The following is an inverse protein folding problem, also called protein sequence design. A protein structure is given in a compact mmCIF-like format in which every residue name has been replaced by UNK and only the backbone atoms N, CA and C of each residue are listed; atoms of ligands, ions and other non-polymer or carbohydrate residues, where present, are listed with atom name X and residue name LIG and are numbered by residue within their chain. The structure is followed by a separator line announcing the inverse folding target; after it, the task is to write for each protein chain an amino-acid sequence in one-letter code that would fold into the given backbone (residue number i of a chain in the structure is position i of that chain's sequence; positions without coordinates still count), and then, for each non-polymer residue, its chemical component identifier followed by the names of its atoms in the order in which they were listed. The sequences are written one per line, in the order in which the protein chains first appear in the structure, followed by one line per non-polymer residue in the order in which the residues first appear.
data_IF_672638433083
#
_entry.id   IF_672638433083
#
_cell.length_a   1.000
_cell.length_b   1.000
_cell.length_c   1.000
_cell.angle_alpha   90.00
_cell.angle_beta   90.00
_cell.angle_gamma   90.00
#
_symmetry.space_group_name_H-M   'P 1'
#
loop_
_entity.id
_entity.type
_entity.pdbx_description
1 polymer ?
#
# COMPACT_ATOMS: atom_id res chain seq x y z
N UNK A 1 -31.48 -52.91 54.43
CA UNK A 1 -31.93 -51.67 53.82
C UNK A 1 -30.92 -51.34 53.19
N UNK A 2 -31.02 -51.12 52.06
CA UNK A 2 -30.04 -49.94 51.14
C UNK A 2 -28.39 -50.11 51.08
N UNK A 3 -27.78 -49.91 49.79
CA UNK A 3 -28.01 -49.41 48.75
C UNK A 3 -27.31 -49.89 47.39
N UNK A 4 -27.72 -50.85 46.55
CA UNK A 4 -26.91 -50.99 45.38
C UNK A 4 -25.96 -50.24 44.52
N UNK A 5 -24.31 -50.38 45.06
CA UNK A 5 -23.77 -49.07 43.82
C UNK A 5 -23.45 -50.26 42.05
N UNK A 6 -24.22 -49.15 41.49
CA UNK A 6 -24.22 -49.50 39.90
C UNK A 6 -22.85 -49.49 39.31
N UNK A 7 -22.15 -50.73 39.33
CA UNK A 7 -20.85 -50.47 37.77
C UNK A 7 -20.91 -49.46 36.84
N UNK A 8 -20.15 -48.61 36.63
CA UNK A 8 -20.48 -47.81 35.10
C UNK A 8 -19.09 -48.10 34.41
N UNK A 9 -19.59 -48.95 33.16
CA UNK A 9 -18.73 -49.30 32.20
C UNK A 9 -18.51 -48.21 31.36
N UNK A 10 -17.40 -47.38 31.10
CA UNK A 10 -17.14 -46.19 30.37
C UNK A 10 -16.72 -46.95 28.63
N UNK A 11 -17.77 -46.73 27.77
CA UNK A 11 -17.54 -47.14 26.64
C UNK A 11 -16.76 -46.15 25.63
N UNK A 12 -15.50 -46.48 25.37
CA UNK A 12 -15.10 -45.79 24.26
C UNK A 12 -15.51 -44.97 23.02
N UNK A 13 -15.52 -43.95 22.83
CA UNK A 13 -15.97 -43.25 21.73
C UNK A 13 -14.76 -42.61 21.00
N UNK A 14 -14.88 -43.18 19.94
CA UNK A 14 -13.33 -42.60 18.86
C UNK A 14 -14.67 -41.63 18.02
N UNK A 15 -13.62 -40.38 17.85
CA UNK A 15 -14.73 -39.31 17.02
C UNK A 15 -13.54 -38.43 15.78
N UNK A 16 -13.36 -39.06 15.57
CA UNK A 16 -13.16 -38.18 13.99
C UNK A 16 -12.22 -36.77 13.33
N UNK A 17 -11.47 -36.37 13.08
CA UNK A 17 -11.15 -35.25 12.08
C UNK A 17 -11.39 -34.29 12.58
N UNK A 18 -10.83 -33.22 12.99
CA UNK A 18 -10.48 -31.68 12.63
C UNK A 18 -9.50 -31.69 11.34
N UNK A 19 -10.83 -31.75 10.03
CA UNK A 19 -10.25 -30.99 8.70
C UNK A 19 -9.97 -29.69 9.01
N UNK A 20 -8.28 -29.43 8.70
CA UNK A 20 -8.23 -28.03 8.67
C UNK A 20 -8.18 -27.81 7.13
N UNK A 21 -9.57 -27.31 6.75
CA UNK A 21 -9.88 -26.80 5.25
C UNK A 21 -9.50 -25.20 5.59
N UNK A 22 -8.06 -25.51 4.68
CA UNK A 22 -7.72 -23.93 4.15
C UNK A 22 -8.97 -23.58 3.16
N UNK A 23 -9.41 -22.33 3.67
CA UNK A 23 -10.14 -21.55 2.77
C UNK A 23 -9.58 -20.74 1.93
N UNK A 24 -9.64 -20.94 0.72
CA UNK A 24 -9.00 -20.06 -0.69
C UNK A 24 -10.03 -18.77 -0.26
N UNK A 25 -9.32 -17.99 0.41
CA UNK A 25 -9.71 -16.42 0.54
C UNK A 25 -10.42 -16.12 -1.48
N UNK A 26 -11.12 -16.39 -1.47
CA UNK A 26 -12.05 -15.84 -3.06
C UNK A 26 -11.70 -14.19 -2.83
N UNK A 27 -10.39 -13.91 -3.70
CA UNK A 27 -9.68 -12.73 -3.56
C UNK A 27 -10.87 -12.00 -4.84
N UNK A 28 -11.94 -11.66 -4.50
CA UNK A 28 -13.24 -10.73 -5.58
C UNK A 28 -12.62 -9.47 -5.12
N UNK A 29 -11.79 -8.39 -5.25
CA UNK A 29 -11.81 -6.97 -4.94
C UNK A 29 -10.31 -6.75 -3.84
N UNK A 30 -9.47 -7.71 -4.09
CA UNK A 30 -8.37 -7.64 -2.86
C UNK A 30 -7.88 -6.57 -2.66
N UNK A 31 -7.39 -5.29 -3.86
CA UNK A 31 -6.55 -3.89 -3.26
C UNK A 31 -7.34 -3.33 -5.14
N UNK A 32 -7.35 -2.12 -4.60
CA UNK A 32 -7.75 -1.40 -5.92
C UNK A 32 -5.90 -0.63 -6.46
N UNK A 33 -5.42 -0.83 -6.08
CA UNK A 33 -3.98 -0.01 -6.07
C UNK A 33 -3.05 -1.44 -6.63
N UNK A 34 -2.93 -0.81 -7.45
CA UNK A 34 -1.36 -1.48 -8.36
C UNK A 34 -0.28 -1.60 -8.46
N UNK A 35 0.55 -2.42 -8.17
CA UNK A 35 2.27 -2.19 -7.62
C UNK A 35 2.19 -1.66 -6.11
N UNK A 36 1.26 -1.77 -4.89
CA UNK A 36 1.24 -1.76 -4.11
C UNK A 36 2.42 -2.12 -2.90
N UNK A 37 2.85 -2.95 -3.60
CA UNK A 37 4.10 -3.69 -2.77
C UNK A 37 5.20 -3.74 -3.70
N UNK A 38 5.24 -2.68 -4.80
CA UNK A 38 6.69 -2.14 -5.31
C UNK A 38 7.34 -3.27 -6.45
N UNK A 39 6.73 -4.68 -6.43
CA UNK A 39 7.44 -5.38 -7.39
C UNK A 39 7.23 -5.20 -8.55
N UNK A 40 6.61 -4.49 -9.47
CA UNK A 40 6.68 -3.56 -10.69
C UNK A 40 7.92 -2.32 -10.82
N UNK A 41 8.74 -2.91 -9.27
CA UNK A 41 9.75 -1.33 -9.72
C UNK A 41 8.77 0.12 -9.29
N UNK A 42 9.48 1.12 -10.16
CA UNK A 42 8.86 2.48 -9.93
C UNK A 42 7.57 2.68 -10.71
N UNK A 43 6.98 1.81 -11.67
CA UNK A 43 5.90 1.63 -12.45
C UNK A 43 5.03 2.48 -11.76
N UNK A 44 3.89 3.45 -12.34
CA UNK A 44 2.96 4.30 -11.59
C UNK A 44 3.47 4.71 -10.32
N UNK A 45 4.55 4.81 -9.87
CA UNK A 45 4.48 5.86 -8.49
C UNK A 45 5.27 7.09 -9.16
N UNK A 46 4.57 8.21 -8.61
CA UNK A 46 4.95 9.49 -8.68
C UNK A 46 5.67 10.54 -7.44
N UNK A 47 6.25 10.97 -7.71
CA UNK A 47 7.23 11.83 -6.56
C UNK A 47 7.34 13.01 -7.09
N UNK A 48 7.18 13.74 -6.13
CA UNK A 48 6.80 15.40 -5.72
C UNK A 48 7.71 16.32 -4.49
N UNK A 49 8.81 17.00 -4.89
CA UNK A 49 9.34 16.94 -3.89
C UNK A 49 9.04 18.63 -3.31
N UNK A 50 9.11 19.65 -2.84
CA UNK A 50 8.83 21.23 -2.52
C UNK A 50 9.25 21.25 -1.24
N UNK A 51 9.92 22.83 -1.34
CA UNK A 51 10.44 23.40 -0.11
C UNK A 51 9.31 24.34 0.21
N UNK A 52 8.84 23.63 1.56
CA UNK A 52 7.38 24.66 2.20
C UNK A 52 7.45 26.12 2.26
N UNK A 53 8.54 26.86 2.07
CA UNK A 53 8.51 28.36 1.69
C UNK A 53 9.18 29.01 0.58
N UNK A 54 9.62 28.33 -0.50
CA UNK A 54 10.31 28.37 -1.56
C UNK A 54 9.08 28.84 -2.82
N UNK A 55 9.64 29.15 -4.14
CA UNK A 55 8.38 29.13 -4.83
C UNK A 55 8.89 28.17 -5.68
N UNK A 56 8.25 27.76 -7.12
CA UNK A 56 8.54 26.92 -8.25
C UNK A 56 10.05 26.83 -8.33
N UNK A 57 10.63 27.99 -8.20
CA UNK A 57 12.20 28.07 -8.65
C UNK A 57 12.99 26.92 -7.52
N UNK A 58 12.20 26.64 -6.32
CA UNK A 58 13.56 25.74 -5.45
C UNK A 58 13.14 23.94 -5.46
N UNK A 59 12.55 23.62 -6.57
CA UNK A 59 11.51 22.27 -6.70
C UNK A 59 12.99 21.51 -7.06
N UNK A 60 13.06 20.37 -6.10
CA UNK A 60 14.47 19.73 -6.39
C UNK A 60 13.45 18.31 -6.44
N UNK A 61 13.46 17.32 -7.07
CA UNK A 61 13.29 16.07 -7.25
C UNK A 61 13.83 15.34 -6.55
N UNK A 62 13.91 14.63 -5.28
CA UNK A 62 14.42 13.75 -4.82
C UNK A 62 14.17 12.45 -4.98
N UNK A 63 14.75 11.25 -5.27
CA UNK A 63 14.65 10.08 -5.84
C UNK A 63 14.01 9.23 -4.59
N UNK A 64 12.79 8.73 -5.12
CA UNK A 64 12.56 7.38 -4.90
C UNK A 64 13.37 6.20 -5.48
N UNK A 65 13.89 5.10 -4.95
CA UNK A 65 13.82 4.53 -5.29
C UNK A 65 13.68 2.36 -4.57
N UNK A 66 13.74 1.61 -5.50
CA UNK A 66 13.42 0.49 -4.95
C UNK A 66 14.05 -0.32 -4.01
N UNK A 67 14.19 -0.62 -2.87
CA UNK A 67 15.82 -1.12 -2.08
C UNK A 67 15.30 -2.62 -2.15
N UNK A 68 16.01 -3.80 -2.51
CA UNK A 68 15.28 -4.99 -2.09
C UNK A 68 16.08 -5.89 -1.04
N UNK A 69 16.62 -5.35 -0.15
CA UNK A 69 17.47 -5.71 1.10
C UNK A 69 16.43 -5.45 2.18
N UNK A 70 15.27 -5.41 1.88
CA UNK A 70 14.38 -5.21 3.01
C UNK A 70 12.51 -5.15 2.81
N UNK A 71 12.18 -5.98 2.83
CA UNK A 71 10.31 -5.40 2.37
C UNK A 71 9.58 -5.87 3.68
N UNK A 72 8.03 -5.54 3.74
CA UNK A 72 7.66 -6.19 4.60
C UNK A 72 6.44 -6.96 3.55
N UNK A 73 6.75 -7.05 2.67
CA UNK A 73 6.16 -8.39 1.80
C UNK A 73 6.97 -8.17 0.38
N UNK A 74 6.74 -9.77 0.14
CA UNK A 74 7.31 -9.72 -1.54
C UNK A 74 9.26 -9.54 -1.31
N UNK A 75 9.72 -8.96 -1.82
CA UNK A 75 11.10 -9.15 -2.12
C UNK A 75 11.55 -7.50 -2.38
N UNK A 76 10.73 -6.23 -2.41
CA UNK A 76 10.76 -4.82 -2.81
C UNK A 76 10.18 -4.36 -2.01
N UNK A 77 10.51 -2.82 -1.25
CA UNK A 77 9.87 -1.93 -1.19
C UNK A 77 10.39 -0.35 -1.68
N UNK A 78 9.38 0.94 -1.75
CA UNK A 78 9.66 2.44 -2.20
C UNK A 78 10.63 2.20 -0.74
N UNK A 79 11.56 2.87 -1.33
CA UNK A 79 12.52 3.84 -0.33
C UNK A 79 12.65 5.09 -0.62
N UNK A 80 11.98 5.93 0.52
CA UNK A 80 12.48 7.71 0.15
C UNK A 80 13.28 8.62 1.24
N UNK A 81 14.07 9.15 0.90
CA UNK A 81 14.80 9.50 1.44
C UNK A 81 14.75 11.28 1.95
N UNK A 82 14.44 12.01 2.76
CA UNK A 82 13.97 13.10 2.79
C UNK A 82 15.60 13.61 3.58
N UNK A 83 16.26 14.53 2.56
CA UNK A 83 17.31 14.83 2.97
C UNK A 83 17.81 15.73 3.81
N UNK A 84 17.17 17.17 3.86
CA UNK A 84 16.78 18.30 4.64
C UNK A 84 15.36 19.09 5.67
N UNK A 85 15.84 19.33 6.28
CA UNK A 85 14.65 20.02 7.42
C UNK A 85 13.70 20.96 6.18
N UNK A 86 12.74 21.10 6.65
CA UNK A 86 11.52 22.06 5.44
C UNK A 86 10.96 21.93 4.52
N UNK A 87 11.22 20.48 3.93
CA UNK A 87 11.44 20.22 3.02
C UNK A 87 9.79 19.30 3.26
N UNK A 88 9.18 18.98 1.72
CA UNK A 88 7.83 17.69 2.34
C UNK A 88 8.75 16.92 0.70
N UNK A 89 8.85 15.95 1.13
CA UNK A 89 8.57 14.37 0.15
C UNK A 89 7.19 14.11 0.10
N UNK A 90 7.13 14.15 -1.03
CA UNK A 90 5.63 13.26 -1.23
C UNK A 90 5.73 12.40 -2.35
N UNK A 91 4.77 11.15 -2.06
CA UNK A 91 5.02 9.89 -2.78
C UNK A 91 3.83 9.61 -3.22
N UNK A 92 3.12 9.97 -4.19
CA UNK A 92 1.98 9.28 -4.49
C UNK A 92 1.39 7.71 -5.84
N UNK A 93 0.85 7.12 -5.21
CA UNK A 93 0.62 5.94 -6.38
C UNK A 93 -0.37 5.83 -7.35
N UNK A 94 -0.74 5.32 -8.30
CA UNK A 94 -1.57 5.85 -9.45
C UNK A 94 -3.04 5.90 -8.29
N UNK A 95 -4.19 6.53 -10.05
CA UNK A 95 -5.22 7.23 -9.50
C UNK A 95 -6.00 5.80 -9.49
N UNK A 96 -6.78 5.59 -7.97
CA UNK A 96 -8.26 4.61 -8.35
C UNK A 96 -9.02 4.96 -8.35
N UNK A 97 -9.86 4.66 -9.10
CA UNK A 97 -11.51 4.64 -9.19
C UNK A 97 -12.19 4.64 -7.90
N UNK A 98 -12.83 5.86 -7.42
CA UNK A 98 -12.94 5.25 -5.68
C UNK A 98 -14.60 4.88 -5.71
N UNK A 99 -14.90 3.84 -5.59
CA UNK A 99 -16.53 2.94 -5.26
C UNK A 99 -17.60 3.62 -4.55
N UNK A 100 -18.42 4.60 -4.72
CA UNK A 100 -19.38 5.17 -3.91
C UNK A 100 -18.55 5.79 -2.99
N UNK A 101 -19.91 6.91 -2.38
CA UNK A 101 -19.62 7.47 -0.63
C UNK A 101 -19.39 6.42 0.21
N UNK A 102 -18.91 6.58 1.14
CA UNK A 102 -18.49 5.69 2.33
C UNK A 102 -16.98 5.93 2.99
N UNK A 103 -16.74 5.07 4.14
CA UNK A 103 -16.16 5.26 4.72
C UNK A 103 -15.07 4.25 4.10
N UNK A 104 -13.78 5.02 4.03
CA UNK A 104 -12.82 4.28 3.34
C UNK A 104 -10.78 4.40 4.32
N UNK A 105 -10.28 2.68 4.40
CA UNK A 105 -9.31 3.28 4.89
C UNK A 105 -8.13 2.60 4.29
N UNK A 106 -6.91 3.70 4.29
CA UNK A 106 -6.00 3.24 3.71
C UNK A 106 -5.08 2.99 4.76
N UNK A 107 -4.09 2.11 4.08
CA UNK A 107 -3.26 1.31 5.37
C UNK A 107 -2.22 1.32 4.65
N UNK A 108 -0.69 0.97 5.22
CA UNK A 108 0.32 0.70 4.82
C UNK A 108 1.56 0.25 5.72
N UNK A 109 2.72 -0.68 5.36
CA UNK A 109 3.89 -0.65 5.99
C UNK A 109 4.82 0.34 5.75
N UNK A 110 5.47 0.54 7.26
CA UNK A 110 6.34 1.84 7.02
C UNK A 110 7.03 1.56 7.78
N UNK A 111 8.80 1.65 7.56
CA UNK A 111 9.58 1.62 8.59
C UNK A 111 10.34 2.61 8.39
N UNK A 112 11.51 3.19 9.23
CA UNK A 112 12.30 4.32 9.27
C UNK A 112 13.92 4.07 9.82
N UNK A 113 14.53 4.84 9.25
CA UNK A 113 15.85 4.45 9.91
C UNK A 113 16.13 5.26 11.02
N UNK A 114 14.97 5.75 11.67
CA UNK A 114 14.76 6.57 12.88
C UNK A 114 13.46 7.03 13.06
N UNK A 115 13.19 6.99 14.56
CA UNK A 115 11.82 7.07 14.59
C UNK A 115 11.23 8.66 14.27
N UNK A 116 10.02 8.87 13.81
CA UNK A 116 9.68 9.90 12.87
C UNK A 116 8.44 10.06 12.76
N UNK A 117 7.70 11.24 12.17
CA UNK A 117 6.37 11.73 12.01
C UNK A 117 6.03 11.73 10.45
N UNK A 118 5.25 10.92 10.18
CA UNK A 118 4.98 10.89 8.74
C UNK A 118 3.46 11.23 8.64
N UNK A 119 2.67 11.93 7.30
CA UNK A 119 1.35 11.85 7.19
C UNK A 119 0.80 11.07 5.59
N UNK A 120 0.22 10.41 6.29
CA UNK A 120 -1.26 9.60 5.02
C UNK A 120 -1.78 10.53 4.63
N UNK A 121 -1.93 10.40 3.45
CA UNK A 121 -2.80 11.25 2.86
C UNK A 121 -4.08 10.30 1.66
N UNK A 122 -5.12 10.59 1.78
CA UNK A 122 -5.43 10.17 0.30
C UNK A 122 -6.24 11.59 -0.37
N UNK A 123 -6.17 11.51 -1.52
CA UNK A 123 -6.45 12.75 -2.09
C UNK A 123 -7.57 12.11 -3.18
N UNK A 124 -8.47 13.47 -2.72
CA UNK A 124 -9.65 13.29 -3.46
C UNK A 124 -10.18 14.36 -5.08
N UNK A 125 -10.32 13.81 -6.24
CA UNK A 125 -10.09 15.25 -7.19
C UNK A 125 -11.89 15.15 -7.32
N UNK A 126 -12.81 15.88 -7.05
CA UNK A 126 -14.22 16.32 -7.59
C UNK A 126 -14.41 16.36 -9.01
N UNK A 127 -15.31 15.57 -9.54
CA UNK A 127 -15.52 15.97 -10.96
C UNK A 127 -15.34 16.70 -11.59
N UNK A 128 -15.28 18.00 -11.36
CA UNK A 128 -14.78 19.19 -11.83
C UNK A 128 -13.19 19.72 -12.52
N UNK A 129 -12.65 18.49 -11.96
CA UNK A 129 -10.89 18.55 -11.80
C UNK A 129 -10.21 19.76 -10.88
N UNK A 130 -10.81 20.82 -10.46
CA UNK A 130 -10.66 21.72 -9.80
C UNK A 130 -10.82 21.51 -8.32
N UNK A 131 -11.50 20.94 -7.85
CA UNK A 131 -11.24 21.01 -6.35
C UNK A 131 -10.94 20.04 -5.79
N UNK A 132 -9.83 19.92 -5.06
CA UNK A 132 -9.23 18.80 -4.06
C UNK A 132 -9.71 18.83 -2.50
N UNK A 133 -9.92 17.56 -2.43
CA UNK A 133 -10.30 17.40 -0.81
C UNK A 133 -8.95 16.51 -0.61
N UNK A 134 -8.44 16.99 0.61
CA UNK A 134 -7.30 16.22 0.77
C UNK A 134 -7.46 15.65 2.49
N UNK A 135 -7.66 14.07 2.32
CA UNK A 135 -7.63 13.61 4.13
C UNK A 135 -6.39 13.33 4.48
N UNK A 136 -6.03 13.85 5.56
CA UNK A 136 -4.41 13.21 6.03
C UNK A 136 -4.63 12.72 7.94
N UNK A 137 -3.91 12.19 7.57
CA UNK A 137 -3.08 11.94 9.11
C UNK A 137 -2.15 11.38 9.38
N UNK A 138 -1.63 12.71 10.65
CA UNK A 138 0.08 11.58 11.04
C UNK A 138 -0.03 10.66 11.92
N UNK A 139 0.94 9.98 11.40
CA UNK A 139 1.24 8.77 12.49
C UNK A 139 3.38 9.09 12.79
N UNK A 140 3.13 8.12 13.84
CA UNK A 140 4.91 7.94 14.48
C UNK A 140 5.38 6.50 14.05
N UNK A 141 6.17 6.64 12.91
CA UNK A 141 6.85 5.81 12.63
C UNK A 141 8.17 5.47 13.46
N UNK A 142 8.12 3.84 13.39
CA UNK A 142 9.29 3.11 14.10
C UNK A 142 10.26 2.67 12.92
N UNK A 143 11.73 1.95 13.61
CA UNK A 143 12.35 1.60 13.10
C UNK A 143 12.19 -0.20 12.74
N UNK A 144 11.47 -0.22 13.11
CA UNK A 144 10.50 -2.18 12.77
C UNK A 144 9.39 -1.76 11.43
N UNK A 145 9.23 -2.49 11.02
CA UNK A 145 8.18 -2.48 9.80
C UNK A 145 7.14 -2.56 10.69
N UNK A 146 5.68 -1.75 10.82
CA UNK A 146 4.96 -1.38 11.74
C UNK A 146 3.80 -1.25 10.34
N UNK A 147 2.44 -1.48 10.44
CA UNK A 147 1.26 -1.29 9.97
C UNK A 147 0.51 -0.20 10.22
N UNK A 148 0.29 0.86 9.24
CA UNK A 148 -0.36 2.11 9.77
C UNK A 148 -1.81 2.54 8.75
N UNK A 149 -2.70 2.58 9.51
CA UNK A 149 -3.45 3.34 8.63
C UNK A 149 -4.48 4.27 9.33
N UNK A 150 -5.22 5.45 8.57
CA UNK A 150 -6.36 6.51 8.40
C UNK A 150 -7.48 5.86 7.75
N UNK A 151 -8.62 6.55 8.71
CA UNK A 151 -10.39 6.09 7.56
C UNK A 151 -10.76 7.26 8.11
N UNK A 152 -11.46 7.52 6.58
CA UNK A 152 -11.81 8.57 6.74
C UNK A 152 -13.15 8.41 5.75
N UNK A 153 -14.06 9.51 5.71
CA UNK A 153 -15.71 9.28 5.11
C UNK A 153 -15.38 10.16 3.58
N UNK A 154 -16.00 9.43 2.08
CA UNK A 154 -16.01 10.14 1.54
C UNK A 154 -17.43 10.42 1.16
N UNK A 155 -17.63 11.52 0.11
CA UNK A 155 -19.25 11.34 -0.12
C UNK A 155 -19.61 11.12 -1.67
N UNK A 156 -18.50 10.60 -2.42
CA UNK A 156 -18.95 10.06 -3.57
C UNK A 156 -18.97 10.92 -4.73
N UNK A 157 -18.40 12.14 -4.80
CA UNK A 157 -18.57 13.04 -5.69
C UNK A 157 -17.54 13.67 -6.33
N UNK A 158 -16.70 12.67 -7.42
CA UNK A 158 -15.52 12.60 -7.87
C UNK A 158 -15.08 11.08 -8.23
N UNK A 159 -14.31 11.37 -9.79
CA UNK A 159 -13.83 9.78 -10.04
C UNK A 159 -12.79 9.41 -9.57
N UNK A 160 -11.98 9.80 -8.85
CA UNK A 160 -10.40 9.13 -7.97
C UNK A 160 -10.21 9.56 -7.10
N UNK A 161 -9.35 8.93 -6.43
CA UNK A 161 -8.68 8.80 -5.22
C UNK A 161 -6.91 8.40 -5.71
N UNK A 162 -5.95 9.13 -5.06
CA UNK A 162 -4.78 9.22 -5.25
C UNK A 162 -4.26 8.71 -3.69
N UNK A 163 -3.76 7.11 -3.23
CA UNK A 163 -3.14 7.03 -2.53
C UNK A 163 -1.66 8.30 -2.05
N UNK A 164 -1.34 8.73 -0.94
CA UNK A 164 0.13 9.48 -0.94
C UNK A 164 0.41 9.21 0.18
N UNK A 165 1.40 9.59 0.43
CA UNK A 165 2.36 9.61 1.64
C UNK A 165 3.49 10.76 1.52
N UNK A 166 3.25 11.79 2.61
CA UNK A 166 4.06 12.58 2.88
C UNK A 166 5.12 13.09 3.53
N UNK A 167 6.76 13.08 3.42
CA UNK A 167 7.31 12.92 4.86
C UNK A 167 7.46 14.44 4.54
N UNK A 168 7.61 15.30 6.15
CA UNK A 168 7.39 16.43 6.45
C UNK A 168 8.30 16.76 7.50
N UNK A 169 9.38 17.96 7.35
CA UNK A 169 10.11 18.32 8.72
C UNK A 169 11.10 17.29 9.70
N UNK A 170 11.23 15.76 8.97
CA UNK A 170 11.87 15.38 9.80
C UNK A 170 12.78 14.19 8.91
N UNK A 171 13.75 14.56 8.91
CA UNK A 171 15.17 13.80 8.21
C UNK A 171 15.17 12.88 8.41
N UNK A 172 14.48 11.86 7.54
CA UNK A 172 15.06 10.27 7.55
C UNK A 172 15.08 9.74 6.43
N UNK A 173 15.50 8.21 6.36
CA UNK A 173 14.61 7.35 5.31
C UNK A 173 13.65 7.03 6.01
N UNK A 174 12.51 6.54 4.86
CA UNK A 174 11.48 5.88 5.41
C UNK A 174 11.68 4.78 3.89
N UNK A 175 11.25 3.39 4.30
CA UNK A 175 10.48 2.79 3.68
C UNK A 175 8.80 2.00 3.53
N UNK A 176 8.41 2.07 2.73
CA UNK A 176 7.01 2.20 2.44
C UNK A 176 6.70 1.08 1.39
N UNK A 177 5.43 -0.12 2.25
CA UNK A 177 5.61 -1.24 1.27
C UNK A 177 3.67 -1.78 1.77
N UNK A 178 3.32 -2.34 0.87
CA UNK A 178 1.75 -3.18 1.09
C UNK A 178 0.97 -2.09 1.37
N UNK A 179 0.70 -0.90 0.25
CA UNK A 179 0.01 0.07 0.27
C UNK A 179 -1.93 -0.28 -0.24
N UNK A 180 -2.26 0.02 1.03
CA UNK A 180 -3.77 -0.96 0.99
C UNK A 180 -4.62 -0.10 0.93
N UNK A 181 -6.10 0.32 0.12
CA UNK A 181 -7.36 0.96 0.54
C UNK A 181 -8.67 -0.01 0.67
N UNK A 182 -9.11 -0.20 1.68
CA UNK A 182 -10.24 -1.10 1.96
C UNK A 182 -11.61 0.05 2.16
N UNK A 183 -12.62 -0.42 1.55
CA UNK A 183 -13.79 -0.39 1.74
C UNK A 183 -14.47 -0.53 3.43
N UNK A 184 -14.66 0.34 3.79
CA UNK A 184 -14.96 0.40 5.40
C UNK A 184 -14.14 1.01 6.60
N UNK A 185 -13.91 1.13 7.86
CA UNK A 185 -13.16 1.56 9.08
C UNK A 185 -12.21 0.33 9.14
N UNK A 186 -12.05 -0.70 8.54
CA UNK A 186 -11.21 -1.62 9.14
C UNK A 186 -9.99 -2.17 8.15
N UNK A 187 -8.57 -1.70 8.56
CA UNK A 187 -7.80 -2.55 7.20
C UNK A 187 -7.36 -4.31 7.47
N UNK A 188 -7.92 -4.66 6.48
CA UNK A 188 -8.04 -5.71 6.17
C UNK A 188 -6.61 -6.28 5.32
N UNK A 189 -5.99 -7.82 5.80
CA UNK A 189 -4.77 -8.21 5.38
C UNK A 189 -4.05 -7.54 4.35
N UNK A 190 -3.16 -7.14 4.28
CA UNK A 190 -2.60 -6.53 2.67
C UNK A 190 -2.98 -7.77 1.19
N UNK A 191 -3.46 -7.43 0.50
CA UNK A 191 -3.65 -8.36 -0.81
C UNK A 191 -2.93 -7.29 -1.51
N UNK A 192 -2.10 -7.88 -3.23
CA UNK A 192 -1.87 -7.29 -4.01
C UNK A 192 -2.98 -7.01 -4.90
N UNK A 193 -3.36 -5.97 -5.89
CA UNK A 193 -4.69 -5.51 -6.93
C UNK A 193 -5.09 -7.01 -7.83
N UNK A 194 -4.01 -7.87 -8.37
CA UNK A 194 -4.18 -9.13 -8.57
C UNK A 194 -3.20 -10.21 -8.21
N UNK A 195 -3.42 -11.72 -8.30
CA UNK A 195 -2.58 -12.77 -8.20
C UNK A 195 -1.22 -12.66 -9.27
N UNK A 196 -1.20 -11.56 -10.03
CA UNK A 196 -0.25 -11.40 -11.36
C UNK A 196 -0.53 -9.94 -11.79
N UNK A 197 0.30 -8.85 -11.88
CA UNK A 197 0.37 -7.38 -11.71
C UNK A 197 1.44 -7.71 -13.18
N UNK A 198 1.38 -6.78 -14.00
CA UNK A 198 2.44 -6.55 -14.80
C UNK A 198 2.38 -4.57 -15.45
N UNK A 199 3.86 -4.69 -15.61
CA UNK A 199 3.64 -2.79 -15.74
C UNK A 199 4.48 -2.54 -16.87
N UNK A 200 4.93 -1.50 -17.80
CA UNK A 200 5.58 -0.93 -19.10
C UNK A 200 5.85 0.20 -18.46
N UNK A 201 7.68 0.12 -18.31
CA UNK A 201 8.26 1.72 -17.99
C UNK A 201 9.25 1.92 -19.19
N UNK A 202 9.55 2.88 -19.49
CA UNK A 202 10.44 3.53 -20.32
C UNK A 202 11.91 3.12 -19.66
N UNK A 203 13.01 3.07 -20.56
CA UNK A 203 14.19 2.94 -19.93
C UNK A 203 14.76 4.17 -19.19
N UNK A 204 15.51 3.98 -18.66
CA UNK A 204 15.49 5.11 -17.50
C UNK A 204 14.15 5.57 -16.60
N UNK A 205 13.81 4.81 -16.31
CA UNK A 205 12.66 5.37 -15.51
C UNK A 205 11.72 7.03 -16.20
N UNK A 206 11.80 7.18 -17.57
CA UNK A 206 11.84 8.23 -18.16
C UNK A 206 9.46 8.55 -17.99
N UNK A 207 9.24 9.49 -17.62
CA UNK A 207 7.63 9.70 -17.34
C UNK A 207 7.24 10.39 -18.74
N UNK A 208 7.85 11.35 -19.54
CA UNK A 208 7.92 11.58 -20.99
C UNK A 208 8.29 10.55 -22.08
N UNK A 209 7.15 10.35 -23.04
CA UNK A 209 7.89 10.15 -24.70
C UNK A 209 7.56 10.55 -25.51
N UNK A 210 8.99 11.57 -26.38
CA UNK A 210 9.30 11.75 -26.91
C UNK A 210 9.24 11.24 -28.35
N UNK A 211 9.09 12.08 -29.77
CA UNK A 211 9.39 11.56 -31.07
C UNK A 211 10.43 10.57 -31.12
N UNK A 212 10.81 9.37 -31.38
CA UNK A 212 12.06 8.29 -31.42
C UNK A 212 11.56 6.93 -31.27
N UNK A 213 13.02 6.40 -31.43
CA UNK A 213 12.86 4.63 -30.83
C UNK A 213 13.53 5.25 -29.23
N UNK A 214 11.88 3.59 -28.33
CA UNK A 214 12.81 3.87 -26.70
C UNK A 214 12.70 2.31 -26.62
N UNK A 215 13.22 2.15 -25.63
CA UNK A 215 13.67 1.08 -24.91
C UNK A 215 12.16 0.65 -24.09
N UNK A 216 11.70 -0.46 -24.09
CA UNK A 216 10.90 -0.88 -23.24
C UNK A 216 10.86 -1.47 -21.80
N UNK A 217 10.90 -1.56 -20.72
CA UNK A 217 11.11 -2.46 -19.70
C UNK A 217 9.50 -3.11 -19.31
N UNK A 218 9.66 -4.66 -19.64
CA UNK A 218 8.32 -4.97 -19.11
C UNK A 218 8.23 -5.99 -18.30
N UNK A 219 7.81 -5.25 -16.84
CA UNK A 219 7.72 -5.31 -15.12
C UNK A 219 6.69 -6.54 -15.44
N UNK A 220 6.89 -7.32 -14.77
CA UNK A 220 6.17 -8.41 -14.14
C UNK A 220 6.08 -9.11 -12.15
N UNK A 221 5.29 -9.09 -11.95
CA UNK A 221 5.29 -10.34 -10.58
C UNK A 221 4.14 -11.14 -10.23
N UNK A 222 4.34 -12.37 -9.94
CA UNK A 222 3.62 -13.19 -9.71
C UNK A 222 3.20 -13.06 -7.79
N UNK A 223 2.30 -13.13 -7.47
CA UNK A 223 1.85 -13.34 -6.22
C UNK A 223 1.79 -14.85 -5.85
N UNK A 224 1.81 -15.82 -6.99
CA UNK A 224 1.58 -16.98 -6.20
C UNK A 224 2.53 -17.72 -6.40
N UNK A 225 2.28 -19.20 -5.83
CA UNK A 225 3.02 -19.87 -5.50
C UNK A 225 3.39 -21.26 -6.83
N UNK A 226 2.70 -20.95 -7.75
CA UNK A 226 2.30 -21.22 -9.29
C UNK A 226 2.81 -20.88 -10.14
N UNK A 227 3.09 -20.93 -11.42
CA UNK A 227 3.43 -20.63 -12.70
C UNK A 227 2.23 -20.01 -13.70
N UNK A 228 1.71 -18.54 -13.57
CA UNK A 228 0.95 -17.94 -14.51
C UNK A 228 1.43 -17.50 -15.38
N UNK A 229 0.59 -16.96 -16.26
CA UNK A 229 0.47 -16.26 -17.80
C UNK A 229 -0.38 -15.16 -17.36
N UNK A 230 0.44 -13.91 -17.95
CA UNK A 230 0.41 -12.42 -18.19
C UNK A 230 -0.60 -12.17 -19.72
#
# INVERSE_FOLDING_TARGET
MGIQTVTKRENKMNRKALALTLLPLLAAGANPIQNSSFELGLTGVGTINYHKKAGAENWKSYKAEIDSTTAAHGQNSLKLIMPVPKMECEFSLPEITLPKAGKYTLSMYLKADRPGKVRLQLYYVESDGVKWDIKLKYVNVTTGWNRYSATWYFNGKGPVAIPNLILDDNPMTLWVDGVQLDEGDTAKPYAPAAEVEAGVSLEGDRDWIYAGKHTLRVHAANYTDTAKTV
#
